data_IF_845612276811
#
_entry.id   IF_845612276811
#
_cell.length_a   1.000
_cell.length_b   1.000
_cell.length_c   1.000
_cell.angle_alpha   90.00
_cell.angle_beta   90.00
_cell.angle_gamma   90.00
#
_symmetry.space_group_name_H-M   'P 1'
#
loop_
_entity.id
_entity.type
_entity.pdbx_description
1 polymer ?
#
# COMPACT_ATOMS: atom_id res chain seq x y z
N UNK A 1 -32.68 -19.92 -8.56
CA UNK A 1 -32.68 -18.36 -8.37
C UNK A 1 -32.88 -18.05 -9.13
N UNK A 2 -33.90 -16.95 -9.11
CA UNK A 2 -34.16 -15.65 -9.69
C UNK A 2 -33.50 -14.52 -9.39
N UNK A 3 -32.44 -14.07 -9.82
CA UNK A 3 -31.96 -12.77 -10.06
C UNK A 3 -32.62 -11.65 -10.63
N UNK A 4 -33.35 -10.75 -9.92
CA UNK A 4 -34.32 -9.59 -10.83
C UNK A 4 -33.12 -8.14 -10.19
N UNK A 5 -33.06 -8.01 -11.56
CA UNK A 5 -31.81 -6.49 -11.51
C UNK A 5 -32.18 -5.95 -12.96
N UNK A 6 -32.54 -4.16 -12.61
CA UNK A 6 -33.10 -3.53 -13.12
C UNK A 6 -32.59 -3.88 -14.80
N UNK A 7 -33.15 -3.07 -15.73
CA UNK A 7 -33.34 -3.48 -16.92
C UNK A 7 -32.07 -3.47 -17.92
N UNK A 8 -31.15 -2.01 -17.02
CA UNK A 8 -29.74 -1.77 -18.23
C UNK A 8 -28.68 -2.90 -17.66
N UNK A 9 -28.99 -3.21 -16.21
CA UNK A 9 -27.64 -3.78 -15.41
C UNK A 9 -27.42 -5.33 -16.16
N UNK A 10 -27.99 -6.03 -17.42
CA UNK A 10 -27.83 -6.88 -17.91
C UNK A 10 -26.61 -6.94 -19.13
N UNK A 11 -27.10 -5.60 -19.54
CA UNK A 11 -26.18 -5.64 -20.95
C UNK A 11 -24.33 -4.66 -20.16
N UNK A 12 -24.82 -4.14 -19.17
CA UNK A 12 -23.67 -3.75 -18.39
C UNK A 12 -22.92 -5.03 -17.71
N UNK A 13 -23.39 -5.71 -17.15
CA UNK A 13 -22.82 -7.16 -17.19
C UNK A 13 -22.31 -7.91 -18.52
N UNK A 14 -22.58 -7.64 -19.17
CA UNK A 14 -22.36 -8.42 -20.36
C UNK A 14 -21.48 -8.05 -20.79
N UNK A 15 -21.32 -6.39 -21.10
CA UNK A 15 -19.90 -5.68 -21.15
C UNK A 15 -18.51 -5.37 -20.36
N UNK A 16 -18.55 -5.55 -19.28
CA UNK A 16 -18.14 -6.19 -18.06
C UNK A 16 -17.84 -7.20 -18.21
N UNK A 17 -18.14 -8.21 -18.21
CA UNK A 17 -17.95 -10.11 -18.20
C UNK A 17 -17.08 -10.46 -19.66
N UNK A 18 -17.54 -9.44 -21.12
CA UNK A 18 -17.26 -9.87 -22.38
C UNK A 18 -17.83 -10.70 -22.97
N UNK A 19 -18.96 -11.55 -22.23
CA UNK A 19 -19.74 -12.66 -22.77
C UNK A 19 -21.00 -12.70 -21.54
N UNK A 20 -22.31 -12.81 -22.23
CA UNK A 20 -23.40 -12.97 -21.32
C UNK A 20 -23.05 -14.76 -20.92
N UNK A 21 -22.34 -15.60 -21.43
CA UNK A 21 -21.94 -16.62 -20.48
C UNK A 21 -21.18 -16.29 -19.07
N UNK A 22 -20.33 -15.13 -19.69
CA UNK A 22 -19.73 -14.83 -17.89
C UNK A 22 -20.30 -13.91 -17.18
N UNK A 23 -21.18 -13.49 -17.49
CA UNK A 23 -22.10 -12.34 -16.35
C UNK A 23 -21.98 -13.14 -15.27
N UNK A 24 -22.68 -14.56 -15.31
CA UNK A 24 -22.77 -15.37 -14.00
C UNK A 24 -21.58 -15.56 -12.91
N UNK A 25 -20.43 -16.04 -13.78
CA UNK A 25 -18.82 -15.78 -12.99
C UNK A 25 -18.58 -14.41 -12.80
N UNK A 26 -18.90 -13.93 -13.44
CA UNK A 26 -18.08 -12.21 -13.15
C UNK A 26 -18.98 -12.06 -11.74
N UNK A 27 -20.68 -11.67 -11.93
CA UNK A 27 -21.30 -11.32 -10.96
C UNK A 27 -20.76 -11.74 -9.31
N UNK A 28 -20.33 -13.41 -9.73
CA UNK A 28 -20.09 -14.61 -8.29
C UNK A 28 -19.21 -13.94 -8.19
N UNK A 29 -17.50 -13.50 -9.08
CA UNK A 29 -16.11 -13.17 -8.57
C UNK A 29 -16.63 -11.66 -7.55
N UNK A 30 -17.43 -10.56 -8.26
CA UNK A 30 -17.67 -9.45 -7.72
C UNK A 30 -18.01 -9.70 -6.04
N UNK A 31 -19.19 -10.52 -5.91
CA UNK A 31 -19.83 -10.40 -4.88
C UNK A 31 -19.29 -11.11 -3.47
N UNK A 32 -18.34 -11.85 -4.05
CA UNK A 32 -17.26 -12.75 -3.24
C UNK A 32 -15.88 -11.17 -2.98
N UNK A 33 -15.53 -11.01 -3.76
CA UNK A 33 -14.44 -10.10 -3.49
C UNK A 33 -15.20 -8.82 -2.65
N UNK A 34 -16.33 -8.24 -2.70
CA UNK A 34 -17.37 -7.45 -1.76
C UNK A 34 -17.27 -7.84 -0.46
N UNK A 35 -18.07 -8.90 -0.35
CA UNK A 35 -18.20 -9.84 1.34
C UNK A 35 -16.54 -9.78 1.29
N UNK A 36 -15.93 -10.33 1.09
CA UNK A 36 -14.64 -10.50 1.92
C UNK A 36 -14.05 -8.81 2.42
N UNK A 37 -14.37 -7.80 1.28
CA UNK A 37 -13.69 -6.85 1.76
C UNK A 37 -14.38 -5.83 2.77
N UNK A 38 -16.16 -6.61 2.61
CA UNK A 38 -16.42 -5.94 4.00
C UNK A 38 -16.64 -6.57 5.12
N UNK A 39 -16.01 -7.88 4.89
CA UNK A 39 -15.77 -8.68 6.28
C UNK A 39 -14.36 -8.30 7.12
N UNK A 40 -13.27 -7.57 6.02
CA UNK A 40 -12.14 -6.85 6.43
C UNK A 40 -12.14 -5.67 7.19
N UNK A 41 -13.39 -4.70 5.94
CA UNK A 41 -13.68 -3.33 6.65
C UNK A 41 -14.56 -3.26 8.25
N UNK A 42 -15.42 -4.00 8.39
CA UNK A 42 -15.97 -4.68 9.84
C UNK A 42 -15.54 -4.75 11.10
N UNK A 43 -14.65 -5.59 10.60
CA UNK A 43 -13.19 -5.49 12.16
C UNK A 43 -12.68 -3.92 11.74
N UNK A 44 -12.67 -3.32 13.13
CA UNK A 44 -12.32 -1.75 13.57
C UNK A 44 -11.01 -1.61 13.29
N UNK A 45 -9.91 -2.77 12.89
CA UNK A 45 -8.71 -2.85 13.04
C UNK A 45 -7.54 -2.29 11.50
N UNK A 46 -8.24 -1.62 10.60
CA UNK A 46 -7.12 -0.25 9.48
C UNK A 46 -7.34 0.23 9.99
N UNK A 47 -7.66 1.17 10.81
CA UNK A 47 -6.95 2.54 11.49
C UNK A 47 -6.20 2.47 11.96
N UNK A 48 -6.30 1.50 13.24
CA UNK A 48 -4.87 1.02 13.93
C UNK A 48 -3.86 0.50 13.49
N UNK A 49 -4.23 -0.21 12.51
CA UNK A 49 -2.82 -1.33 11.46
C UNK A 49 -2.67 0.23 10.88
N UNK A 50 -2.93 0.92 10.34
CA UNK A 50 -2.44 2.46 9.41
C UNK A 50 -1.68 2.92 10.67
N UNK A 51 -2.72 3.59 12.16
CA UNK A 51 -1.50 4.16 12.89
C UNK A 51 -0.31 3.45 13.32
N UNK A 52 -0.35 2.09 13.13
CA UNK A 52 0.60 1.07 13.93
C UNK A 52 2.01 1.37 12.87
N UNK A 53 1.44 1.40 11.22
CA UNK A 53 2.26 0.87 10.34
C UNK A 53 2.87 2.61 10.09
N UNK A 54 2.35 3.43 10.21
CA UNK A 54 2.34 4.95 10.14
C UNK A 54 3.72 5.08 11.36
N UNK A 55 3.43 4.66 12.89
CA UNK A 55 4.72 4.95 13.65
C UNK A 55 5.91 4.13 12.96
N UNK A 56 5.73 2.95 12.58
CA UNK A 56 6.62 2.09 12.02
C UNK A 56 7.49 2.43 11.16
N UNK A 57 6.59 3.74 10.08
CA UNK A 57 7.97 4.46 9.23
C UNK A 57 8.37 5.86 9.93
N UNK A 58 7.51 6.39 10.92
CA UNK A 58 8.59 7.09 11.43
C UNK A 58 9.53 6.81 12.39
N UNK A 59 9.60 6.10 12.74
CA UNK A 59 10.52 4.97 13.26
C UNK A 59 11.98 4.90 12.50
N UNK A 60 11.59 4.45 11.20
CA UNK A 60 12.39 4.30 10.11
C UNK A 60 13.13 5.09 9.33
N UNK A 61 12.29 6.73 9.36
CA UNK A 61 12.78 7.82 9.18
C UNK A 61 13.83 8.34 10.03
N UNK A 62 13.66 8.19 11.55
CA UNK A 62 14.28 8.56 12.39
C UNK A 62 15.47 7.56 12.35
N UNK A 63 15.59 6.51 11.72
CA UNK A 63 16.90 5.44 11.95
C UNK A 63 17.84 6.02 10.62
N UNK A 64 16.89 6.36 9.26
CA UNK A 64 17.36 7.19 8.26
C UNK A 64 18.63 8.32 8.53
N UNK A 65 17.81 8.89 9.39
CA UNK A 65 18.44 10.44 9.76
C UNK A 65 19.62 10.04 10.89
N UNK A 66 19.72 9.12 11.28
CA UNK A 66 20.80 9.02 12.51
C UNK A 66 22.01 8.48 11.50
N UNK A 67 21.72 7.58 10.69
CA UNK A 67 22.49 6.88 9.39
C UNK A 67 22.96 8.61 8.93
N UNK A 68 22.38 8.93 8.28
CA UNK A 68 22.88 10.33 7.60
C UNK A 68 23.81 11.36 8.25
N UNK A 69 23.35 11.48 9.87
CA UNK A 69 24.55 12.27 10.73
C UNK A 69 25.36 11.66 10.95
N UNK A 70 26.02 10.14 11.09
CA UNK A 70 26.86 9.33 11.04
C UNK A 70 27.63 9.51 9.75
N UNK A 71 27.26 9.61 8.43
CA UNK A 71 27.71 9.80 7.19
C UNK A 71 28.45 11.37 6.97
N UNK A 72 27.56 12.07 7.59
CA UNK A 72 28.05 13.52 7.59
C UNK A 72 29.54 13.48 8.51
N UNK A 73 29.63 13.48 9.30
CA UNK A 73 30.87 12.81 10.59
C UNK A 73 31.50 12.47 9.97
N UNK A 74 31.72 11.49 9.29
CA UNK A 74 33.18 10.83 8.51
C UNK A 74 33.33 11.53 7.56
N UNK A 75 32.71 12.15 6.63
CA UNK A 75 32.73 12.58 5.49
C UNK A 75 33.69 13.98 6.08
N UNK A 76 32.75 14.62 7.30
CA UNK A 76 33.83 15.95 7.83
C UNK A 76 35.31 15.51 8.19
N UNK A 77 35.45 14.29 8.63
CA UNK A 77 36.48 13.64 9.43
C UNK A 77 37.83 13.57 8.04
N UNK A 78 36.99 13.24 7.05
CA UNK A 78 37.66 12.13 6.05
C UNK A 78 38.44 13.86 5.51
N UNK A 79 37.70 15.25 5.44
CA UNK A 79 37.76 16.22 4.32
C UNK A 79 39.10 16.70 5.80
N UNK A 80 38.54 16.68 7.01
CA UNK A 80 39.69 17.52 7.62
C UNK A 80 41.07 16.83 8.08
N UNK A 81 41.33 15.44 7.52
CA UNK A 81 42.09 14.42 7.98
C UNK A 81 42.76 15.09 6.63
N UNK A 82 42.17 14.86 5.40
CA UNK A 82 42.88 15.40 4.05
C UNK A 82 43.62 16.84 4.16
N UNK A 83 43.29 17.15 4.77
CA UNK A 83 43.46 19.02 4.72
C UNK A 83 44.62 18.96 6.06
N UNK A 84 44.88 17.87 6.89
CA UNK A 84 45.60 18.57 8.39
C UNK A 84 47.31 17.74 7.88
N UNK A 85 47.34 17.30 6.60
CA UNK A 85 48.80 16.99 5.77
C UNK A 85 49.70 18.03 5.80
N UNK A 86 49.96 19.24 6.22
CA UNK A 86 51.21 20.06 5.80
C UNK A 86 52.37 18.71 6.43
N UNK A 87 53.03 19.06 5.49
CA UNK A 87 54.63 18.78 5.62
C UNK A 87 55.78 19.36 6.50
N UNK A 88 56.15 19.23 7.57
CA UNK A 88 56.87 19.71 8.58
C UNK A 88 58.70 19.52 7.40
#
# INVERSE_FOLDING_TARGET
>A
MNLSVEDDIPDLLTELSGSERKRGEYLTRIIRQLHAGQLNMTQGNDIEMIHLQMAGLAGKQKELEGRFLQMEKQLSAVISGAFDTKPK
#
